data_IF_774988288151
#
_entry.id   IF_774988288151
#
_cell.length_a   1.000
_cell.length_b   1.000
_cell.length_c   1.000
_cell.angle_alpha   90.00
_cell.angle_beta   90.00
_cell.angle_gamma   90.00
#
_symmetry.space_group_name_H-M   'P 1'
#
loop_
_entity.id
_entity.type
_entity.pdbx_description
1 polymer ?
#
# COMPACT_ATOMS: atom_id res chain seq x y z
N UNK A 1 -0.49 -10.02 19.59
CA UNK A 1 0.98 -9.57 19.60
C UNK A 1 0.44 -8.10 19.20
N UNK A 2 0.57 -7.19 19.93
CA UNK A 2 0.26 -5.55 19.12
C UNK A 2 1.16 -5.26 18.95
N UNK A 3 1.26 -4.69 17.06
CA UNK A 3 2.36 -3.91 16.35
C UNK A 3 2.39 -2.62 16.82
N UNK A 4 4.01 -2.49 16.85
CA UNK A 4 3.96 -0.83 17.29
C UNK A 4 3.39 0.05 16.36
N UNK A 5 2.90 1.39 16.17
CA UNK A 5 2.86 1.72 15.15
C UNK A 5 3.48 1.78 14.06
N UNK A 6 5.18 2.09 14.29
CA UNK A 6 5.57 1.57 13.05
C UNK A 6 5.65 0.38 12.06
N UNK A 7 5.76 -0.87 13.07
CA UNK A 7 5.26 -1.77 12.23
C UNK A 7 3.87 -2.08 11.82
N UNK A 8 3.34 -1.79 12.46
CA UNK A 8 2.03 -1.43 11.38
C UNK A 8 1.85 -0.89 10.25
N UNK A 9 2.46 0.26 10.58
CA UNK A 9 2.93 1.16 8.85
C UNK A 9 3.41 0.12 7.77
N UNK A 10 4.70 -0.37 8.28
CA UNK A 10 5.25 -1.35 7.05
C UNK A 10 4.15 -2.57 6.99
N UNK A 11 3.47 -3.06 7.58
CA UNK A 11 2.63 -4.09 7.53
C UNK A 11 1.73 -3.79 6.41
N UNK A 12 1.21 -2.16 6.63
CA UNK A 12 0.00 -1.77 5.55
C UNK A 12 0.71 -1.98 4.34
N UNK A 13 2.09 -1.01 4.31
CA UNK A 13 2.86 -0.61 2.81
C UNK A 13 3.29 -1.96 2.22
N UNK A 14 3.72 -2.92 2.77
CA UNK A 14 3.51 -4.34 2.01
C UNK A 14 2.60 -4.68 1.95
N UNK A 15 1.13 -4.80 2.01
CA UNK A 15 -0.35 -5.37 1.79
C UNK A 15 -0.50 -4.47 0.87
N UNK A 16 -0.25 -3.03 0.62
CA UNK A 16 -0.06 -2.13 -0.68
C UNK A 16 0.32 -2.88 -1.48
N UNK A 17 1.90 -3.03 -1.45
CA UNK A 17 2.64 -3.77 -2.43
C UNK A 17 1.88 -4.99 -3.35
N UNK A 18 1.80 -5.82 -2.40
CA UNK A 18 0.93 -7.35 -2.74
C UNK A 18 -0.25 -6.70 -3.46
N UNK A 19 -1.45 -5.63 -3.08
CA UNK A 19 -2.51 -5.47 -3.48
C UNK A 19 -2.27 -5.09 -4.91
N UNK A 20 -1.17 -4.02 -5.03
CA UNK A 20 -0.90 -3.63 -6.12
C UNK A 20 -0.61 -4.19 -7.41
N UNK A 21 0.44 -4.90 -6.92
CA UNK A 21 0.96 -6.05 -7.94
C UNK A 21 -0.39 -7.26 -8.69
N UNK A 22 -1.33 -7.66 -7.59
CA UNK A 22 -2.26 -8.25 -7.95
C UNK A 22 -3.16 -7.64 -8.64
N UNK A 23 -3.25 -6.00 -8.61
CA UNK A 23 -4.55 -5.13 -9.65
C UNK A 23 -3.46 -5.70 -10.73
N UNK A 24 -2.31 -5.35 -10.67
CA UNK A 24 -1.77 -5.09 -12.14
C UNK A 24 -1.97 -6.27 -12.64
N UNK A 25 -1.58 -7.70 -12.21
CA UNK A 25 -1.95 -8.79 -12.87
C UNK A 25 -3.13 -8.97 -13.56
N UNK A 26 -3.77 -8.39 -13.22
CA UNK A 26 -5.43 -8.20 -13.72
C UNK A 26 -6.06 -7.57 -14.80
N UNK A 27 -4.29 -6.48 -14.78
CA UNK A 27 -4.96 -5.45 -15.84
C UNK A 27 -5.39 -4.13 -15.91
N UNK A 28 -5.25 -4.48 -14.11
CA UNK A 28 -5.95 -3.09 -13.21
C UNK A 28 -7.90 -3.26 -13.76
N UNK A 29 -8.36 -3.99 -13.93
CA UNK A 29 -9.70 -4.64 -13.59
C UNK A 29 -10.77 -4.84 -12.88
N UNK A 30 -9.93 -5.38 -11.98
CA UNK A 30 -10.62 -5.93 -11.02
C UNK A 30 -11.02 -5.14 -9.78
N UNK A 31 -12.11 -4.45 -9.82
CA UNK A 31 -12.57 -3.80 -8.74
C UNK A 31 -12.72 -3.68 -7.72
N UNK A 32 -12.44 -5.02 -7.39
CA UNK A 32 -12.68 -6.05 -5.70
C UNK A 32 -10.60 -4.86 -4.89
N UNK A 33 -10.01 -6.02 -5.96
CA UNK A 33 -8.86 -5.26 -5.84
C UNK A 33 -8.35 -3.70 -5.38
N UNK A 34 -8.91 -2.98 -6.66
CA UNK A 34 -8.99 -1.27 -6.78
C UNK A 34 -9.56 -1.03 -5.65
N UNK A 35 -10.96 -1.56 -4.97
CA UNK A 35 -10.68 -0.49 -3.62
C UNK A 35 -10.33 -1.13 -2.40
N UNK A 36 -9.21 -2.78 -2.65
CA UNK A 36 -9.04 -2.87 -1.35
C UNK A 36 -7.73 -2.07 -1.23
N UNK A 37 -7.44 -1.74 -2.49
CA UNK A 37 -6.42 -1.14 -2.49
C UNK A 37 -6.08 0.95 -2.08
N UNK A 38 -7.81 1.05 -2.40
CA UNK A 38 -7.89 2.63 -1.98
C UNK A 38 -8.13 2.33 -0.22
N UNK A 39 -8.74 1.48 0.19
CA UNK A 39 -8.69 1.51 1.61
C UNK A 39 -7.50 1.37 2.19
N UNK A 40 -6.38 0.57 1.74
CA UNK A 40 -5.43 0.40 2.68
C UNK A 40 -4.20 1.60 2.71
N UNK A 41 -4.85 2.40 1.55
CA UNK A 41 -4.30 4.07 1.29
C UNK A 41 -4.60 4.78 2.49
N UNK A 42 -5.49 4.83 2.60
CA UNK A 42 -6.61 5.45 3.75
C UNK A 42 -5.91 5.04 4.90
N UNK A 43 -5.60 3.96 5.40
CA UNK A 43 -5.49 3.35 6.52
C UNK A 43 -3.56 3.96 6.65
N UNK A 44 -2.94 4.59 5.52
CA UNK A 44 -1.63 5.05 5.72
C UNK A 44 -2.23 6.40 5.97
N UNK A 45 -2.95 7.15 5.19
CA UNK A 45 -2.90 8.81 5.39
C UNK A 45 -4.71 8.93 4.90
N UNK A 46 -5.31 9.67 5.21
CA UNK A 46 -6.48 9.91 5.15
C UNK A 46 -7.08 10.82 3.57
N UNK A 47 -5.96 11.53 3.80
CA UNK A 47 -5.25 12.42 2.19
C UNK A 47 -4.24 11.28 1.08
N UNK A 48 -4.89 11.06 -0.23
CA UNK A 48 -4.88 10.03 -1.26
C UNK A 48 -3.30 10.56 -1.42
N UNK A 49 -2.86 11.30 -1.82
CA UNK A 49 -1.95 12.11 -2.54
C UNK A 49 -0.57 11.72 -1.74
N UNK A 50 -0.74 11.85 0.14
CA UNK A 50 0.13 12.14 1.01
C UNK A 50 0.11 10.45 1.03
N UNK A 51 -0.87 9.69 1.40
CA UNK A 51 -0.76 8.32 1.02
C UNK A 51 0.15 7.68 0.14
N UNK A 52 0.13 8.14 -1.38
CA UNK A 52 0.98 7.19 -2.68
C UNK A 52 2.49 7.65 -2.51
N UNK A 53 2.52 9.07 -1.88
CA UNK A 53 3.88 9.45 -2.07
C UNK A 53 4.32 8.49 -0.99
N UNK A 54 3.93 8.18 0.22
CA UNK A 54 4.27 7.21 1.39
C UNK A 54 4.94 6.27 0.73
N UNK A 55 4.03 5.67 -0.12
CA UNK A 55 4.14 4.23 -0.53
C UNK A 55 4.85 4.32 -1.74
N UNK A 56 5.46 5.29 -2.69
CA UNK A 56 6.20 5.62 -3.64
C UNK A 56 7.37 5.17 -2.69
N UNK A 57 7.91 6.13 -1.45
CA UNK A 57 8.93 6.01 -1.20
C UNK A 57 9.40 4.77 -0.61
N UNK A 58 8.63 4.18 0.23
CA UNK A 58 8.48 2.66 1.00
C UNK A 58 9.31 1.88 -0.74
N UNK A 59 8.56 1.47 -1.33
CA UNK A 59 8.81 1.03 -3.12
C UNK A 59 10.66 1.52 -3.03
N UNK A 60 11.24 2.51 -3.57
CA UNK A 60 11.92 3.78 -3.75
C UNK A 60 12.94 2.72 -2.75
N UNK A 61 12.53 2.91 -1.48
CA UNK A 61 14.02 2.49 -0.35
C UNK A 61 13.91 0.64 -0.26
N UNK A 62 13.08 0.19 -0.72
CA UNK A 62 13.25 -1.92 -0.99
C UNK A 62 14.24 -1.77 -2.18
N UNK A 63 13.62 -1.38 -3.20
CA UNK A 63 14.55 -1.37 -4.38
C UNK A 63 16.22 -0.73 -4.68
N UNK A 64 16.17 0.08 -3.08
CA UNK A 64 17.46 0.62 -3.71
C UNK A 64 18.69 -0.52 -2.55
N UNK A 65 17.87 -1.44 -2.01
CA UNK A 65 18.59 -2.07 -0.62
C UNK A 65 18.80 -3.42 -1.13
#
# INVERSE_FOLDING_TARGET
MNKTPEQYREYILNLLLMTAGSWQATGCKDEAIEKRFENLLKEIHPDREVALLAFQMHIGGEVAA
#
